data_IF_727627674626
#
_entry.id   IF_727627674626
#
_cell.length_a   1.000
_cell.length_b   1.000
_cell.length_c   1.000
_cell.angle_alpha   90.00
_cell.angle_beta   90.00
_cell.angle_gamma   90.00
#
_symmetry.space_group_name_H-M   'P 1'
#
loop_
_entity.id
_entity.type
_entity.pdbx_description
1 polymer ?
#
# COMPACT_ATOMS: atom_id res chain seq x y z
N UNK A 1 -10.42 5.69 -5.20
CA UNK A 1 -8.51 5.40 -5.63
C UNK A 1 -8.61 6.44 -7.11
N UNK A 2 -7.11 6.57 -7.05
CA UNK A 2 -7.19 7.56 -8.08
C UNK A 2 -6.22 6.27 -9.58
N UNK A 3 -6.51 6.66 -10.39
CA UNK A 3 -6.23 5.69 -11.24
C UNK A 3 -4.55 5.70 -11.21
N UNK A 4 -3.56 5.92 -10.28
CA UNK A 4 -2.54 5.26 -10.27
C UNK A 4 -2.25 4.73 -9.15
N UNK A 5 -3.14 4.55 -8.12
CA UNK A 5 -3.19 3.17 -7.24
C UNK A 5 -4.12 1.96 -7.76
N UNK A 6 -5.31 2.36 -8.17
CA UNK A 6 -5.25 1.32 -8.72
C UNK A 6 -4.73 0.61 -10.23
N UNK A 7 -3.97 1.06 -10.85
CA UNK A 7 -3.22 0.51 -11.57
C UNK A 7 -1.47 -0.02 -10.59
N UNK A 8 -1.13 -0.06 -9.55
CA UNK A 8 -0.65 -0.68 -9.11
C UNK A 8 -1.07 -1.83 -8.48
N UNK A 9 -2.04 -1.64 -7.47
CA UNK A 9 -2.95 -2.50 -6.99
C UNK A 9 -2.87 -3.96 -8.17
N UNK A 10 -3.61 -3.96 -9.58
CA UNK A 10 -3.74 -4.69 -10.12
C UNK A 10 -2.35 -5.46 -11.08
N UNK A 11 -1.31 -4.17 -10.53
CA UNK A 11 0.10 -5.22 -11.47
C UNK A 11 0.61 -5.97 -10.16
N UNK A 12 0.23 -5.15 -8.72
CA UNK A 12 0.92 -6.34 -7.68
C UNK A 12 0.03 -8.07 -7.24
N UNK A 13 -1.12 -7.47 -7.49
CA UNK A 13 -2.19 -8.79 -7.89
C UNK A 13 -1.70 -9.55 -8.35
N UNK A 14 -1.62 -8.92 -10.18
CA UNK A 14 -1.45 -9.87 -11.32
C UNK A 14 -0.03 -10.65 -10.96
N UNK A 15 1.23 -9.97 -9.90
CA UNK A 15 2.26 -10.80 -9.90
C UNK A 15 2.42 -11.24 -8.45
N UNK A 16 1.65 -11.23 -7.95
CA UNK A 16 1.74 -11.92 -6.29
C UNK A 16 2.80 -11.67 -5.42
N UNK A 17 2.72 -10.28 -5.67
CA UNK A 17 4.05 -9.70 -4.98
C UNK A 17 3.64 -8.67 -3.78
N UNK A 18 2.11 -8.32 -3.92
CA UNK A 18 1.42 -7.80 -2.92
C UNK A 18 0.34 -7.77 -2.93
N UNK A 19 -0.48 -6.57 -1.90
CA UNK A 19 -2.09 -6.37 -1.57
C UNK A 19 -2.04 -5.38 -1.20
N UNK A 20 -3.16 -4.31 -1.25
CA UNK A 20 -3.35 -2.99 -0.66
C UNK A 20 -4.20 -3.53 0.83
N UNK A 21 -3.64 -3.26 2.11
CA UNK A 21 -4.49 -4.16 3.43
C UNK A 21 -4.97 -2.78 3.89
N UNK A 22 -4.37 -1.20 3.84
CA UNK A 22 -5.38 -0.30 4.53
C UNK A 22 -4.99 1.13 3.69
N UNK A 23 -6.23 1.69 3.86
CA UNK A 23 -6.05 3.11 3.29
C UNK A 23 -6.65 3.85 4.31
N UNK A 24 -5.39 4.86 4.88
CA UNK A 24 -6.17 6.01 5.43
C UNK A 24 -6.44 7.40 4.83
N UNK A 25 -7.69 7.68 5.45
CA UNK A 25 -7.95 9.02 4.39
C UNK A 25 -8.32 10.21 5.41
N UNK A 26 -7.71 11.15 5.54
CA UNK A 26 -7.93 12.12 5.95
C UNK A 26 -7.58 13.49 5.20
N UNK A 27 -8.39 14.47 5.90
CA UNK A 27 -8.52 16.24 5.40
C UNK A 27 -7.15 16.27 4.52
N UNK A 28 -7.10 16.27 3.29
CA UNK A 28 -5.46 16.54 2.53
C UNK A 28 -4.86 15.84 2.24
N UNK A 29 -4.90 14.74 3.44
CA UNK A 29 -4.05 13.50 3.50
C UNK A 29 -4.49 11.93 3.10
N UNK A 30 -3.79 11.66 2.13
CA UNK A 30 -4.35 9.52 2.27
C UNK A 30 -2.88 8.83 2.35
N UNK A 31 -3.19 7.70 2.74
CA UNK A 31 -1.94 6.89 2.95
C UNK A 31 -2.42 5.40 2.16
N UNK A 32 -1.40 4.56 1.73
CA UNK A 32 -1.99 3.62 1.35
C UNK A 32 -0.37 2.80 1.63
N UNK A 33 -1.58 1.35 2.57
CA UNK A 33 -0.51 0.71 3.33
C UNK A 33 -0.69 -0.81 2.04
N UNK A 34 0.31 -1.25 1.72
CA UNK A 34 0.76 -2.36 1.16
C UNK A 34 1.21 -3.53 2.12
N UNK A 35 0.36 -4.85 2.36
CA UNK A 35 1.30 -5.91 2.60
C UNK A 35 2.36 -6.59 1.36
N UNK A 36 3.51 -6.95 1.80
CA UNK A 36 4.22 -7.28 0.26
C UNK A 36 5.56 -8.14 0.56
N UNK A 37 5.51 -9.25 -0.22
CA UNK A 37 6.37 -10.56 0.45
C UNK A 37 7.73 -9.84 -0.27
N UNK A 38 7.74 -9.10 -0.83
CA UNK A 38 9.17 -8.86 -1.00
C UNK A 38 9.37 -7.25 -1.84
N UNK A 39 9.78 -6.63 -0.66
CA UNK A 39 9.91 -4.67 -0.95
C UNK A 39 10.99 -4.38 -2.27
N UNK A 40 11.96 -5.21 -2.53
CA UNK A 40 12.47 -4.92 -3.85
C UNK A 40 11.87 -5.44 -5.28
N UNK A 41 10.97 -6.37 -5.43
CA UNK A 41 9.89 -6.53 -6.33
C UNK A 41 8.66 -5.48 -6.44
N UNK A 42 8.29 -4.92 -5.25
CA UNK A 42 7.09 -3.83 -4.96
C UNK A 42 7.89 -2.71 -5.43
N UNK A 43 8.72 -2.59 -4.88
CA UNK A 43 9.57 -0.88 -5.43
C UNK A 43 9.36 -1.14 -7.11
N UNK A 44 10.56 -2.22 -7.52
CA UNK A 44 10.68 -2.14 -9.20
C UNK A 44 8.96 -2.29 -9.93
N UNK A 45 8.23 -2.71 -9.13
CA UNK A 45 6.60 -2.60 -10.27
C UNK A 45 6.36 -1.08 -10.03
N UNK A 46 5.93 -0.45 -8.57
CA UNK A 46 6.36 0.89 -8.72
C UNK A 46 6.95 2.11 -9.83
N UNK A 47 8.05 1.56 -9.75
CA UNK A 47 8.83 2.64 -10.70
C UNK A 47 8.88 2.14 -11.96
N UNK A 48 8.05 0.89 -12.68
CA UNK A 48 7.73 0.91 -13.92
C UNK A 48 6.67 0.98 -13.93
N UNK A 49 5.67 1.37 -13.38
CA UNK A 49 4.57 2.32 -13.97
C UNK A 49 4.68 3.25 -14.88
N UNK A 50 3.61 3.65 -15.81
CA UNK A 50 3.39 4.97 -16.86
C UNK A 50 3.02 5.68 -15.77
N UNK A 51 4.34 7.01 -15.77
CA UNK A 51 4.31 8.43 -15.25
C UNK A 51 2.76 8.92 -15.16
N UNK A 52 2.04 8.81 -14.54
CA UNK A 52 0.75 9.61 -14.61
C UNK A 52 0.55 11.33 -14.11
N UNK A 53 1.81 11.49 -14.61
CA UNK A 53 1.56 13.30 -14.99
C UNK A 53 1.44 14.17 -13.61
N UNK A 54 1.49 13.64 -12.45
CA UNK A 54 1.74 14.44 -11.30
C UNK A 54 2.35 13.50 -10.24
N UNK A 55 3.45 14.18 -10.12
CA UNK A 55 4.29 13.98 -9.02
C UNK A 55 4.17 14.78 -7.93
N UNK A 56 3.65 14.28 -7.60
CA UNK A 56 3.07 14.43 -5.99
C UNK A 56 4.37 13.79 -4.86
N UNK A 57 4.89 14.43 -4.37
CA UNK A 57 6.10 14.10 -3.43
C UNK A 57 5.24 12.84 -2.65
N UNK A 58 5.57 11.33 -2.78
CA UNK A 58 5.29 9.95 -2.21
C UNK A 58 6.29 9.98 -1.34
N UNK A 59 6.01 9.41 -0.07
CA UNK A 59 7.01 8.88 1.09
C UNK A 59 6.94 7.79 0.82
N UNK A 60 7.48 6.90 1.12
CA UNK A 60 7.59 5.16 1.56
C UNK A 60 8.00 5.01 2.47
N UNK A 61 7.14 4.38 3.16
CA UNK A 61 7.72 3.85 4.58
C UNK A 61 7.99 2.49 4.37
N UNK A 62 8.43 1.71 4.80
CA UNK A 62 9.02 0.14 5.02
C UNK A 62 9.37 0.05 6.41
N UNK A 63 8.62 -1.23 6.62
CA UNK A 63 8.96 -1.72 7.75
C UNK A 63 8.94 -3.67 7.54
N UNK A 64 9.25 -4.12 8.65
CA UNK A 64 9.34 -5.49 8.31
C UNK A 64 7.75 -5.75 9.68
N UNK A 65 6.97 -6.64 9.00
CA UNK A 65 6.11 -7.09 9.74
C UNK A 65 5.64 -8.45 9.44
N UNK A 66 6.62 -9.21 10.36
CA UNK A 66 6.63 -10.65 10.28
C UNK A 66 5.32 -11.62 11.07
N UNK A 67 4.85 -10.80 11.69
CA UNK A 67 3.53 -10.96 12.32
C UNK A 67 1.72 -10.68 12.16
N UNK A 68 2.47 -9.57 11.00
CA UNK A 68 1.13 -8.72 10.83
C UNK A 68 0.53 -7.95 11.90
N UNK A 69 1.97 -7.66 12.59
CA UNK A 69 0.91 -6.64 13.87
C UNK A 69 0.78 -5.56 13.90
N UNK A 70 1.06 -5.18 12.97
CA UNK A 70 0.68 -3.38 12.17
C UNK A 70 -0.97 -3.51 11.74
N UNK A 71 -0.72 -4.57 10.61
CA UNK A 71 -2.25 -4.46 10.12
C UNK A 71 -3.42 -4.82 11.24
N UNK A 72 -2.98 -6.16 11.42
CA UNK A 72 -3.70 -6.63 13.44
C UNK A 72 -3.93 -5.47 14.18
N UNK A 73 -3.02 -4.75 14.73
CA UNK A 73 -3.37 -2.88 15.59
C UNK A 73 -4.34 -2.50 14.72
N UNK A 74 -4.32 -2.25 13.84
CA UNK A 74 -5.43 -1.53 13.06
C UNK A 74 -7.00 -2.38 12.90
N UNK A 75 -6.60 -3.74 12.25
CA UNK A 75 -7.93 -4.16 12.04
C UNK A 75 -8.84 -4.44 13.66
N UNK A 76 -8.10 -4.58 14.59
CA UNK A 76 -8.47 -4.84 16.14
C UNK A 76 -9.05 -3.29 15.99
N UNK A 77 -8.69 -2.28 16.01
CA UNK A 77 -8.97 -1.12 16.75
C UNK A 77 -10.31 -0.58 15.77
N UNK A 78 -10.19 -1.23 14.21
CA UNK A 78 -11.54 -0.50 13.59
C UNK A 78 -12.36 -2.31 13.81
N UNK A 79 -12.43 -3.09 13.92
CA UNK A 79 -13.46 -3.91 14.02
C UNK A 79 -14.28 -4.03 15.85
N UNK A 80 -13.42 -2.79 16.81
CA UNK A 80 -13.62 -3.10 18.51
C UNK A 80 -13.25 -4.69 19.28
N UNK A 81 -12.50 -4.59 20.33
CA UNK A 81 -13.27 -4.33 21.69
C UNK A 81 -14.64 -4.61 21.27
N UNK A 82 -14.94 -5.89 21.46
CA UNK A 82 -16.96 -6.24 21.75
C UNK A 82 -17.22 -5.87 23.02
#
# INVERSE_FOLDING_TARGET
>A
MSAFENLLCDQLEALNIGQLVVVFTLPGYREYVFHTNSTNAFMKTLNSLPDQTHQFPIEIHCESDANGEFYNSYANGVLGTS
#
